data_IF_209167342620
#
_entry.id   IF_209167342620
#
_cell.length_a   1.000
_cell.length_b   1.000
_cell.length_c   1.000
_cell.angle_alpha   90.00
_cell.angle_beta   90.00
_cell.angle_gamma   90.00
#
_symmetry.space_group_name_H-M   'P 1'
#
loop_
_entity.id
_entity.type
_entity.pdbx_description
1 polymer ?
#
# COMPACT_ATOMS: atom_id res chain seq x y z
N UNK A 1 -57.65 -7.44 52.80
CA UNK A 1 -57.95 -6.12 52.76
C UNK A 1 -57.26 -5.87 51.11
N UNK A 2 -58.21 -5.16 50.56
CA UNK A 2 -57.63 -4.38 48.89
C UNK A 2 -57.54 -2.83 49.20
N UNK A 3 -57.42 -2.15 48.41
CA UNK A 3 -57.83 -2.10 46.77
C UNK A 3 -56.93 -1.85 45.92
N UNK A 4 -56.88 -1.34 44.63
CA UNK A 4 -56.75 -0.61 43.56
C UNK A 4 -56.14 -1.06 42.11
N UNK A 5 -57.65 -1.06 41.41
CA UNK A 5 -57.58 -0.49 40.15
C UNK A 5 -58.24 1.11 40.17
N UNK A 6 -57.61 2.02 39.18
CA UNK A 6 -57.50 1.94 37.83
C UNK A 6 -56.73 2.84 37.11
N UNK A 7 -56.68 3.47 36.14
CA UNK A 7 -57.67 3.18 35.19
C UNK A 7 -57.09 2.95 33.29
N UNK A 8 -58.07 3.01 32.19
CA UNK A 8 -57.66 2.67 30.93
C UNK A 8 -57.36 3.88 29.85
N UNK A 9 -56.39 3.82 29.04
CA UNK A 9 -56.20 4.37 28.10
C UNK A 9 -55.97 3.13 26.67
N UNK A 10 -56.94 3.51 25.71
CA UNK A 10 -57.57 3.09 24.49
C UNK A 10 -56.73 2.60 23.21
N UNK A 11 -57.34 1.32 22.45
CA UNK A 11 -56.53 0.88 21.84
C UNK A 11 -56.14 1.36 20.30
N UNK A 12 -54.90 0.66 20.05
CA UNK A 12 -53.97 1.18 18.85
C UNK A 12 -54.86 -0.09 17.77
N UNK A 13 -55.28 -0.17 16.62
CA UNK A 13 -55.31 -0.84 15.55
C UNK A 13 -54.27 -1.98 15.30
N UNK A 14 -54.94 -3.05 15.74
CA UNK A 14 -54.33 -4.26 14.67
C UNK A 14 -54.52 -4.43 13.42
N UNK A 15 -53.77 -4.41 12.14
CA UNK A 15 -54.52 -5.94 11.44
C UNK A 15 -53.26 -6.37 11.14
N UNK A 16 -53.14 -7.57 11.12
CA UNK A 16 -52.10 -9.02 10.89
C UNK A 16 -51.78 -8.57 9.08
N UNK A 17 -51.05 -9.28 8.45
CA UNK A 17 -50.47 -9.61 7.09
C UNK A 17 -49.79 -8.80 5.70
N UNK A 18 -48.48 -8.77 6.10
CA UNK A 18 -48.07 -9.02 5.45
C UNK A 18 -46.56 -8.70 5.67
N UNK A 19 -45.40 -9.62 5.94
CA UNK A 19 -44.27 -9.00 6.19
C UNK A 19 -43.65 -9.37 5.06
N UNK A 20 -43.52 -7.90 4.29
CA UNK A 20 -42.66 -7.65 3.36
C UNK A 20 -41.17 -7.15 4.31
N UNK A 21 -40.44 -8.23 3.87
CA UNK A 21 -38.73 -7.35 4.66
C UNK A 21 -38.44 -6.27 3.36
N UNK A 22 -38.48 -5.22 4.00
CA UNK A 22 -38.01 -4.05 3.60
C UNK A 22 -36.46 -4.46 3.25
N UNK A 23 -35.85 -4.25 1.88
CA UNK A 23 -34.62 -4.28 2.22
C UNK A 23 -33.71 -3.46 2.48
N UNK A 24 -33.57 -3.73 3.89
CA UNK A 24 -32.44 -2.77 4.90
C UNK A 24 -31.03 -2.60 3.91
N UNK A 25 -30.44 -1.73 3.77
CA UNK A 25 -28.88 -1.79 3.95
C UNK A 25 -28.16 -2.45 4.43
N UNK A 26 -28.39 -3.78 4.93
CA UNK A 26 -27.92 -4.65 5.98
C UNK A 26 -27.16 -5.62 5.36
N UNK A 27 -25.80 -5.61 4.65
CA UNK A 27 -25.09 -6.72 4.45
C UNK A 27 -23.75 -6.49 5.09
N UNK A 28 -23.71 -6.60 6.32
CA UNK A 28 -22.69 -7.30 7.01
C UNK A 28 -23.23 -8.44 8.22
N UNK A 29 -22.02 -9.52 7.14
CA UNK A 29 -22.47 -10.84 7.33
C UNK A 29 -21.39 -11.92 6.70
N UNK A 30 -20.21 -11.25 6.56
CA UNK A 30 -19.23 -12.25 6.86
C UNK A 30 -17.83 -11.60 6.70
N UNK A 31 -17.20 -11.88 8.55
CA UNK A 31 -15.96 -12.41 9.01
C UNK A 31 -15.56 -12.77 7.91
N UNK A 32 -14.34 -12.44 7.43
CA UNK A 32 -13.19 -12.40 6.97
C UNK A 32 -12.50 -13.46 6.34
N UNK A 33 -12.88 -13.82 4.64
CA UNK A 33 -11.58 -14.16 3.94
C UNK A 33 -11.03 -12.95 3.18
N UNK A 34 -9.99 -12.60 4.27
CA UNK A 34 -9.37 -11.11 3.99
C UNK A 34 -8.85 -11.00 2.20
N UNK A 35 -9.79 -11.11 1.33
CA UNK A 35 -9.30 -11.07 -0.26
C UNK A 35 -8.87 -9.46 -0.37
N UNK A 36 -7.69 -8.98 -0.15
CA UNK A 36 -6.97 -8.13 0.03
C UNK A 36 -7.27 -7.45 -2.02
N UNK A 37 -8.03 -6.51 -2.46
CA UNK A 37 -8.23 -6.39 -3.58
C UNK A 37 -7.15 -5.92 -4.18
N UNK A 38 -6.55 -6.38 -5.60
CA UNK A 38 -5.44 -5.67 -5.64
C UNK A 38 -5.04 -4.37 -6.04
N UNK A 39 -6.26 -3.32 -6.44
CA UNK A 39 -6.11 -1.97 -6.13
C UNK A 39 -5.70 -1.56 -4.91
N UNK A 40 -6.07 -2.17 -3.81
CA UNK A 40 -5.24 -1.46 -2.69
C UNK A 40 -3.97 -1.73 -2.42
N UNK A 41 -3.07 -2.53 -3.41
CA UNK A 41 -1.63 -2.57 -3.28
C UNK A 41 -1.26 -2.09 -4.66
N UNK A 42 -1.85 -2.75 -5.92
CA UNK A 42 -1.30 -1.96 -7.03
C UNK A 42 -1.31 -0.18 -6.86
N UNK A 43 -2.41 0.14 -6.39
CA UNK A 43 -2.52 1.98 -6.54
C UNK A 43 -1.45 2.44 -5.66
N UNK A 44 -0.80 2.09 -4.62
CA UNK A 44 -0.01 2.97 -3.54
C UNK A 44 1.54 2.25 -4.04
N UNK A 45 1.47 1.46 -4.95
CA UNK A 45 2.79 0.94 -5.46
C UNK A 45 2.90 1.79 -6.65
N UNK A 46 1.60 2.14 -7.80
CA UNK A 46 1.83 3.24 -8.36
C UNK A 46 2.07 4.62 -8.38
N UNK A 47 1.48 5.25 -7.11
CA UNK A 47 1.75 6.33 -7.05
C UNK A 47 2.98 6.52 -6.69
N UNK A 48 3.52 5.59 -5.57
CA UNK A 48 5.07 5.75 -5.32
C UNK A 48 5.68 5.95 -6.09
N UNK A 49 5.25 5.06 -7.39
CA UNK A 49 6.03 4.72 -8.54
C UNK A 49 6.24 5.88 -9.21
N UNK A 50 5.24 6.84 -9.47
CA UNK A 50 4.94 8.07 -9.94
C UNK A 50 5.67 9.34 -8.92
N UNK A 51 5.74 9.04 -8.01
CA UNK A 51 6.48 9.98 -7.06
C UNK A 51 7.92 9.91 -6.97
N UNK A 52 8.57 8.81 -7.57
CA UNK A 52 9.75 8.61 -7.55
C UNK A 52 10.43 8.85 -9.04
N UNK A 53 9.45 8.79 -10.46
CA UNK A 53 9.93 8.82 -11.58
C UNK A 53 10.33 10.45 -11.74
N UNK A 54 10.52 11.76 -11.06
CA UNK A 54 11.32 12.83 -11.29
C UNK A 54 12.71 12.48 -10.96
N UNK A 55 12.92 12.02 -9.39
CA UNK A 55 14.61 11.35 -9.05
C UNK A 55 14.95 10.28 -9.34
N UNK A 56 14.45 9.24 -10.15
CA UNK A 56 15.02 7.85 -10.57
C UNK A 56 15.19 7.76 -12.23
N UNK A 57 15.88 6.96 -12.47
CA UNK A 57 16.12 6.99 -13.68
C UNK A 57 15.53 6.19 -14.47
N UNK A 58 14.86 6.71 -15.69
CA UNK A 58 14.09 6.26 -16.73
C UNK A 58 13.45 4.54 -16.70
N UNK A 59 14.86 4.07 -16.60
CA UNK A 59 15.08 2.45 -17.14
C UNK A 59 14.57 1.58 -15.98
N UNK A 60 14.91 2.80 -14.46
CA UNK A 60 14.31 2.08 -13.30
C UNK A 60 12.88 2.51 -13.06
N UNK A 61 12.01 3.29 -13.07
CA UNK A 61 11.07 3.72 -13.74
C UNK A 61 10.28 2.46 -14.84
N UNK A 62 11.00 2.29 -15.94
CA UNK A 62 10.43 1.06 -16.84
C UNK A 62 10.41 -0.01 -15.69
N UNK A 63 11.29 -0.58 -15.44
CA UNK A 63 11.51 -1.55 -14.90
C UNK A 63 10.84 -2.27 -14.08
N UNK A 64 10.45 -0.97 -12.46
CA UNK A 64 9.29 -1.16 -11.94
C UNK A 64 7.68 -1.12 -12.77
N UNK A 65 7.79 -0.28 -13.55
CA UNK A 65 6.17 -0.48 -14.42
C UNK A 65 5.74 -1.56 -14.78
N UNK A 66 6.98 -2.40 -15.66
CA UNK A 66 6.55 -3.81 -15.75
C UNK A 66 6.75 -4.69 -14.97
N UNK A 67 7.07 -4.50 -13.68
CA UNK A 67 6.82 -5.43 -12.44
C UNK A 67 5.96 -5.46 -12.05
N UNK A 68 5.72 -4.19 -11.88
CA UNK A 68 4.30 -3.87 -11.31
C UNK A 68 2.85 -4.09 -12.02
N UNK A 69 3.25 -4.41 -13.62
CA UNK A 69 2.34 -5.34 -13.83
C UNK A 69 2.06 -6.41 -14.56
N UNK A 70 3.58 -7.20 -14.02
CA UNK A 70 3.38 -8.97 -13.94
C UNK A 70 2.41 -9.29 -12.54
N UNK A 71 2.69 -8.10 -11.57
CA UNK A 71 2.32 -8.34 -10.17
C UNK A 71 0.80 -8.60 -10.55
N UNK A 72 0.20 -7.36 -11.03
CA UNK A 72 -1.25 -7.29 -11.30
C UNK A 72 -1.62 -8.07 -12.46
N UNK A 73 -1.13 -9.27 -13.47
CA UNK A 73 -1.18 -10.22 -13.87
C UNK A 73 -1.32 -11.36 -13.09
N UNK A 74 -0.36 -11.82 -12.27
CA UNK A 74 -0.19 -12.54 -11.20
C UNK A 74 -1.78 -12.64 -10.47
N UNK A 75 -2.18 -11.96 -9.88
CA UNK A 75 -2.93 -11.70 -8.92
C UNK A 75 -4.24 -11.35 -9.74
N UNK A 76 -4.72 -10.89 -11.13
CA UNK A 76 -5.73 -11.53 -11.61
C UNK A 76 -6.31 -13.21 -12.21
N UNK A 77 -5.26 -13.47 -12.15
CA UNK A 77 -4.60 -14.87 -12.55
C UNK A 77 -4.75 -15.65 -11.17
N UNK A 78 -5.21 -15.35 -9.98
CA UNK A 78 -5.48 -15.90 -9.00
C UNK A 78 -4.02 -17.01 -8.59
N UNK A 79 -3.06 -16.39 -9.32
CA UNK A 79 -1.46 -17.11 -8.68
C UNK A 79 -0.92 -16.64 -8.05
N UNK A 80 -1.25 -15.97 -7.14
CA UNK A 80 -0.74 -15.25 -5.65
C UNK A 80 -1.87 -16.04 -4.66
N UNK A 81 -1.58 -16.71 -4.06
CA UNK A 81 -2.17 -16.83 -3.00
C UNK A 81 -2.06 -16.34 -1.46
N UNK A 82 -3.47 -16.41 -0.86
CA UNK A 82 -4.10 -15.64 0.11
C UNK A 82 -3.07 -15.08 0.96
N UNK A 83 -2.33 -16.03 1.95
CA UNK A 83 -1.19 -15.27 2.51
C UNK A 83 -0.07 -14.27 1.81
N UNK A 84 0.55 -14.49 0.40
CA UNK A 84 0.97 -13.57 -0.12
C UNK A 84 0.42 -12.24 -0.29
N UNK A 85 -0.74 -12.36 -0.87
CA UNK A 85 -2.10 -10.90 -1.22
C UNK A 85 -2.04 -10.16 0.31
N UNK A 86 -2.07 -10.76 1.88
CA UNK A 86 -1.55 -10.50 3.20
C UNK A 86 -0.77 -9.76 3.19
N UNK A 87 0.33 -10.22 2.81
CA UNK A 87 1.98 -9.87 3.51
C UNK A 87 1.50 -8.70 2.71
N UNK A 88 1.30 -8.70 1.19
CA UNK A 88 1.47 -7.73 0.48
C UNK A 88 1.43 -6.22 0.58
N UNK A 89 -0.13 -6.68 1.41
CA UNK A 89 -0.79 -5.25 2.18
C UNK A 89 0.13 -4.81 3.04
N UNK A 90 0.35 -5.62 3.70
CA UNK A 90 1.44 -5.38 4.78
C UNK A 90 2.85 -4.38 4.76
N UNK A 91 3.18 -4.94 3.02
CA UNK A 91 4.47 -4.22 2.93
C UNK A 91 4.40 -2.88 2.22
N UNK A 92 2.69 -2.65 1.62
CA UNK A 92 2.66 -1.51 1.27
C UNK A 92 2.41 -0.20 1.96
N UNK A 93 1.47 -1.32 2.91
CA UNK A 93 1.08 -0.57 4.52
C UNK A 93 2.79 0.53 5.69
N UNK A 94 4.17 -0.19 4.93
CA UNK A 94 4.73 -0.21 5.74
C UNK A 94 6.08 0.70 4.84
N UNK A 95 5.09 0.85 3.33
CA UNK A 95 6.34 1.82 2.29
C UNK A 95 5.60 3.11 2.65
N UNK A 96 3.90 3.30 2.68
CA UNK A 96 3.49 3.88 3.34
C UNK A 96 4.12 5.18 4.52
N UNK A 97 4.64 4.19 5.20
CA UNK A 97 5.08 4.85 6.34
C UNK A 97 6.72 5.07 6.63
N UNK A 98 6.84 4.86 5.07
CA UNK A 98 8.68 4.69 4.50
C UNK A 98 9.72 4.10 5.83
N UNK A 99 8.64 2.77 6.21
CA UNK A 99 9.46 1.67 7.04
C UNK A 99 10.07 0.80 6.16
N UNK A 100 10.93 1.49 5.83
CA UNK A 100 11.95 0.30 4.23
C UNK A 100 12.83 -0.78 5.29
N UNK A 101 12.50 -0.80 6.35
CA UNK A 101 13.00 -2.27 7.05
C UNK A 101 11.87 -3.44 7.31
N UNK A 102 11.02 -2.67 7.87
CA UNK A 102 9.90 -3.97 8.15
C UNK A 102 9.31 -4.21 6.57
N UNK A 103 9.13 -3.60 5.10
CA UNK A 103 9.29 -4.15 4.12
C UNK A 103 9.97 -4.93 3.95
N UNK A 104 11.61 -4.85 3.90
CA UNK A 104 12.46 -5.70 3.45
C UNK A 104 12.18 -7.12 4.42
N UNK A 105 11.66 -7.01 5.82
CA UNK A 105 11.17 -8.33 6.75
C UNK A 105 10.28 -8.84 5.94
N UNK A 106 9.27 -8.23 5.97
CA UNK A 106 7.84 -8.90 4.80
C UNK A 106 8.70 -9.29 3.79
N UNK A 107 9.67 -9.10 2.63
CA UNK A 107 10.21 -9.97 1.74
C UNK A 107 10.74 -10.81 1.66
N UNK A 108 11.69 -10.74 2.75
CA UNK A 108 12.73 -11.67 3.77
C UNK A 108 11.83 -13.06 3.85
N UNK A 109 10.44 -13.03 4.73
CA UNK A 109 9.52 -13.88 4.71
C UNK A 109 8.70 -14.35 3.42
N UNK A 110 8.49 -13.50 2.60
CA UNK A 110 8.09 -13.61 1.31
C UNK A 110 8.98 -14.93 0.27
N UNK A 111 9.77 -14.05 0.57
CA UNK A 111 11.16 -15.18 -0.63
C UNK A 111 11.73 -16.55 0.10
N UNK A 112 11.32 -16.53 1.43
CA UNK A 112 11.33 -17.89 1.86
C UNK A 112 9.89 -18.94 1.64
N UNK A 113 8.85 -18.23 1.84
CA UNK A 113 7.37 -19.01 2.01
C UNK A 113 6.92 -19.18 0.51
N UNK A 114 7.09 -18.13 -0.26
CA UNK A 114 6.70 -18.32 -1.49
C UNK A 114 7.48 -17.66 -3.21
N UNK A 115 8.84 -17.87 -3.01
CA UNK A 115 9.57 -17.02 -3.76
C UNK A 115 9.44 -18.01 -5.27
N UNK A 116 8.62 -18.56 -5.93
CA UNK A 116 8.17 -18.66 -7.08
C UNK A 116 7.34 -17.92 -7.59
N UNK A 117 6.11 -17.57 -6.76
CA UNK A 117 5.07 -16.30 -6.89
C UNK A 117 5.67 -15.37 -6.88
N UNK A 118 6.66 -15.11 -6.10
CA UNK A 118 7.43 -13.09 -5.44
C UNK A 118 8.28 -12.94 -6.80
N UNK A 119 9.20 -13.86 -6.49
CA UNK A 119 10.65 -13.37 -7.65
C UNK A 119 10.57 -12.36 -8.60
N UNK A 120 9.55 -12.95 -9.25
CA UNK A 120 9.28 -12.16 -10.70
C UNK A 120 9.28 -10.58 -10.68
N UNK A 121 7.99 -9.91 -9.78
CA UNK A 121 7.53 -8.67 -9.77
C UNK A 121 8.27 -8.00 -8.21
N UNK A 122 8.64 -9.08 -7.01
CA UNK A 122 9.17 -8.80 -5.60
C UNK A 122 10.73 -7.89 -6.02
N UNK A 123 11.68 -8.16 -7.33
CA UNK A 123 12.54 -7.70 -7.06
C UNK A 123 12.91 -5.88 -7.65
N UNK A 124 11.46 -5.78 -8.06
CA UNK A 124 11.18 -4.36 -8.86
C UNK A 124 10.21 -3.65 -7.98
N UNK A 125 10.04 -4.19 -6.48
CA UNK A 125 9.15 -3.80 -5.70
C UNK A 125 10.72 -3.36 -4.57
N UNK A 126 11.47 -4.32 -4.23
CA UNK A 126 12.64 -4.04 -3.65
C UNK A 126 13.53 -2.71 -3.91
N UNK A 127 13.51 -3.05 -5.59
CA UNK A 127 14.02 -1.81 -6.12
C UNK A 127 13.40 -0.68 -5.64
N UNK A 128 12.22 -0.61 -6.20
CA UNK A 128 11.31 1.22 -5.97
C UNK A 128 11.27 1.43 -4.34
N UNK A 129 11.43 0.53 -3.49
CA UNK A 129 12.11 0.77 -1.77
C UNK A 129 13.50 1.35 -1.76
N UNK A 130 14.17 0.75 -2.21
CA UNK A 130 15.55 1.41 -2.42
C UNK A 130 15.65 2.99 -3.16
N UNK A 131 14.57 2.86 -3.70
CA UNK A 131 15.07 4.32 -4.86
C UNK A 131 14.06 5.23 -3.76
N UNK A 132 13.05 4.79 -3.05
CA UNK A 132 12.34 5.89 -2.54
C UNK A 132 13.12 6.57 -1.03
N UNK A 133 13.78 4.85 -0.75
CA UNK A 133 14.59 5.48 0.51
C UNK A 133 16.24 6.36 -0.11
N UNK A 134 16.53 6.52 -1.14
CA UNK A 134 17.52 7.07 -1.79
C UNK A 134 16.95 8.58 -2.37
N UNK A 135 15.41 8.76 -2.30
CA UNK A 135 14.91 9.98 -3.14
C UNK A 135 15.50 10.90 -1.64
N UNK A 136 16.20 11.99 -1.82
CA UNK A 136 16.71 12.86 -0.96
C UNK A 136 15.17 13.37 -0.30
N UNK A 137 14.86 13.30 0.93
CA UNK A 137 13.16 13.95 1.07
C UNK A 137 13.43 15.34 1.66
N UNK A 138 13.78 16.12 0.78
CA UNK A 138 13.74 17.54 0.33
C UNK A 138 15.59 17.93 1.29
N UNK A 139 16.08 18.38 0.02
CA UNK A 139 17.33 19.12 0.50
C UNK A 139 16.66 19.76 -0.68
N UNK A 140 15.92 20.72 -0.66
CA UNK A 140 15.96 22.00 -0.93
C UNK A 140 16.91 23.16 0.09
N UNK A 141 18.25 23.15 -0.99
CA UNK A 141 19.35 23.40 0.01
C UNK A 141 20.57 24.05 -1.46
N UNK A 142 19.76 24.79 -1.53
CA UNK A 142 20.64 25.85 -2.44
C UNK A 142 21.61 26.20 -1.88
N UNK A 143 23.22 25.84 -2.30
CA UNK A 143 24.81 26.62 -2.40
C UNK A 143 24.80 25.13 -3.72
N UNK A 144 25.60 26.30 -5.23
CA UNK A 144 26.21 27.53 -5.13
C UNK A 144 27.45 26.76 -5.11
N UNK A 145 27.90 26.72 -6.58
CA UNK A 145 28.57 27.14 -7.19
C UNK A 145 30.56 27.03 -7.23
N UNK A 146 31.05 26.21 -7.63
CA UNK A 146 32.48 26.53 -8.49
C UNK A 146 33.87 26.75 -7.34
N UNK A 147 33.78 25.47 -6.84
CA UNK A 147 35.07 25.46 -5.97
C UNK A 147 36.44 24.70 -7.08
N UNK A 148 36.59 25.78 -8.34
CA UNK A 148 37.73 25.60 -8.91
C UNK A 148 38.97 26.34 -8.10
N UNK A 149 39.77 25.77 -7.38
CA UNK A 149 41.43 26.38 -7.16
C UNK A 149 42.14 26.67 -8.27
N UNK A 150 41.86 27.67 -8.96
CA UNK A 150 43.16 27.97 -10.23
C UNK A 150 44.05 28.90 -9.24
N UNK A 151 45.39 27.85 -9.24
CA UNK A 151 46.56 27.90 -8.29
C UNK A 151 47.52 28.63 -9.74
N UNK A 152 47.25 29.79 -9.57
CA UNK A 152 48.62 30.63 -10.25
C UNK A 152 49.69 30.50 -9.96
N UNK A 153 50.39 29.89 -10.61
CA UNK A 153 51.97 29.77 -9.87
C UNK A 153 52.58 31.00 -9.75
N UNK A 154 53.67 31.18 -8.58
CA UNK A 154 54.91 31.42 -8.93
C UNK A 154 55.68 30.70 -7.62
N UNK A 155 57.01 30.20 -7.76
CA UNK A 155 58.14 31.01 -7.57
C UNK A 155 59.43 30.26 -7.93
N UNK A 156 60.42 31.06 -7.80
CA UNK A 156 61.59 30.30 -8.86
C UNK A 156 62.22 28.97 -7.72
N UNK A 157 63.02 28.70 -8.71
CA UNK A 157 64.15 28.12 -7.71
C UNK A 157 65.53 28.15 -8.33
N UNK A 158 66.41 29.15 -7.33
CA UNK A 158 68.03 29.89 -7.65
C UNK A 158 68.54 28.59 -7.36
#
# INVERSE_FOLDING_TARGET
AGPGAPPLGPPGPAPSARGAPSPAPGEEGGAADGEVPADAVLVPLREALSACRPAVQKQVCDDIGRRLTALGDAWARGKLSAPVRRRMALLVRELERRRWDAADEIHRSLMVDHVNEVSLWLVGVKRLIAECRNLPAGEDGNAGEDGNPLFPGTQPQL
#
